data_IF_310408155312
#
_entry.id   IF_310408155312
#
_cell.length_a   1.000
_cell.length_b   1.000
_cell.length_c   1.000
_cell.angle_alpha   90.00
_cell.angle_beta   90.00
_cell.angle_gamma   90.00
#
_symmetry.space_group_name_H-M   'P 1'
#
loop_
_entity.id
_entity.type
_entity.pdbx_description
1 polymer ?
#
# COMPACT_ATOMS: atom_id res chain seq x y z
N UNK A 1 -17.38 17.59 -32.65
CA UNK A 1 -16.23 19.05 -33.05
C UNK A 1 -15.54 18.50 -34.00
N UNK A 2 -15.16 18.24 -34.61
CA UNK A 2 -14.45 18.11 -35.93
C UNK A 2 -13.24 19.28 -35.69
N UNK A 3 -12.20 19.12 -35.37
CA UNK A 3 -11.26 19.58 -35.29
C UNK A 3 -10.18 20.02 -37.00
N UNK A 4 -10.46 20.85 -37.21
CA UNK A 4 -9.71 21.21 -38.60
C UNK A 4 -8.31 20.92 -38.36
N UNK A 5 -7.71 20.56 -39.24
CA UNK A 5 -5.98 20.41 -39.48
C UNK A 5 -5.60 22.14 -39.84
N UNK A 6 -5.13 22.26 -39.91
CA UNK A 6 -4.20 23.84 -40.60
C UNK A 6 -3.68 23.69 -41.99
N UNK A 7 -4.32 23.58 -43.06
CA UNK A 7 -3.34 23.53 -44.26
C UNK A 7 -2.48 24.79 -43.87
N UNK A 8 -0.91 24.47 -44.10
CA UNK A 8 -0.40 25.44 -44.48
C UNK A 8 0.08 26.15 -46.13
N UNK A 9 -0.59 27.21 -46.20
CA UNK A 9 -0.33 27.36 -47.44
C UNK A 9 1.26 27.03 -48.32
N UNK A 10 1.31 25.90 -49.10
CA UNK A 10 2.62 26.84 -50.07
C UNK A 10 2.69 27.19 -50.83
N UNK A 11 4.03 27.83 -51.06
CA UNK A 11 4.64 29.03 -51.20
C UNK A 11 4.16 30.14 -51.07
N UNK A 12 5.29 30.81 -49.75
CA UNK A 12 5.75 32.37 -49.99
C UNK A 12 6.94 32.09 -51.02
N UNK A 13 7.00 32.96 -51.82
CA UNK A 13 7.72 33.71 -52.79
C UNK A 13 8.61 34.77 -51.69
N UNK A 14 9.86 35.09 -51.10
CA UNK A 14 10.69 36.20 -51.16
C UNK A 14 11.99 36.22 -51.96
N UNK A 15 11.78 37.67 -51.94
CA UNK A 15 12.51 38.43 -53.16
C UNK A 15 13.41 37.04 -54.31
N UNK A 16 12.48 37.06 -54.97
CA UNK A 16 12.26 36.45 -56.66
C UNK A 16 13.29 35.08 -56.72
N UNK A 17 13.39 34.58 -56.09
CA UNK A 17 14.53 32.96 -56.06
C UNK A 17 13.70 32.17 -55.21
N UNK A 18 13.98 30.80 -56.20
CA UNK A 18 12.76 30.15 -55.53
C UNK A 18 13.50 29.20 -54.65
N UNK A 19 13.30 28.83 -53.34
CA UNK A 19 13.40 28.65 -52.47
C UNK A 19 13.35 27.03 -52.73
N UNK A 20 14.25 25.99 -52.97
CA UNK A 20 14.33 24.81 -53.28
C UNK A 20 14.07 24.10 -51.85
N UNK A 21 13.08 23.24 -51.62
CA UNK A 21 12.92 23.07 -50.12
C UNK A 21 13.47 22.08 -49.86
N UNK A 22 14.83 21.17 -51.01
CA UNK A 22 15.28 20.22 -50.43
C UNK A 22 16.90 20.08 -50.73
N UNK A 23 17.34 21.15 -49.16
CA UNK A 23 18.75 21.36 -49.23
C UNK A 23 18.97 21.07 -47.68
N UNK A 24 18.90 19.74 -46.92
CA UNK A 24 19.03 19.43 -46.08
C UNK A 24 19.77 18.05 -46.26
N UNK A 25 20.88 17.94 -46.27
CA UNK A 25 22.10 16.66 -46.44
C UNK A 25 20.85 15.35 -45.98
N UNK A 26 21.04 14.07 -46.10
CA UNK A 26 20.53 13.05 -45.65
C UNK A 26 20.58 13.12 -44.24
N UNK A 27 22.17 13.33 -44.64
CA UNK A 27 22.86 13.07 -43.13
C UNK A 27 22.59 13.88 -41.61
N UNK A 28 21.78 14.71 -42.43
CA UNK A 28 21.36 15.94 -41.40
C UNK A 28 19.99 15.24 -40.34
N UNK A 29 18.86 14.42 -40.94
CA UNK A 29 17.51 13.87 -40.87
C UNK A 29 17.99 12.76 -40.22
N UNK A 30 18.99 11.86 -40.37
CA UNK A 30 19.78 10.97 -40.08
C UNK A 30 20.26 10.93 -38.55
N UNK A 31 21.20 11.99 -38.56
CA UNK A 31 21.56 12.77 -37.23
C UNK A 31 20.23 13.07 -36.43
N UNK A 32 19.69 14.03 -36.80
CA UNK A 32 18.46 14.62 -35.65
C UNK A 32 17.46 13.48 -35.35
N UNK A 33 17.04 12.74 -36.11
CA UNK A 33 16.13 11.44 -35.82
C UNK A 33 17.19 10.47 -34.50
N UNK A 34 18.73 10.75 -34.50
CA UNK A 34 19.49 9.29 -33.54
C UNK A 34 19.73 10.58 -32.24
N UNK A 35 19.71 11.52 -32.04
CA UNK A 35 19.53 12.68 -31.02
C UNK A 35 18.38 12.44 -30.72
N UNK A 36 17.29 12.43 -31.62
CA UNK A 36 15.76 12.22 -30.86
C UNK A 36 15.92 11.21 -30.17
N UNK A 37 16.13 9.79 -31.00
CA UNK A 37 15.91 8.73 -30.12
C UNK A 37 16.75 8.53 -28.52
N UNK A 38 17.82 9.23 -29.00
CA UNK A 38 18.95 9.16 -27.56
C UNK A 38 18.40 9.94 -26.42
N UNK A 39 17.90 11.32 -26.71
CA UNK A 39 17.35 11.84 -25.95
C UNK A 39 16.10 10.98 -25.16
N UNK A 40 15.24 10.57 -25.98
CA UNK A 40 14.16 10.11 -25.79
C UNK A 40 14.25 8.91 -24.24
N UNK A 41 15.39 8.17 -24.80
CA UNK A 41 16.16 6.89 -23.68
C UNK A 41 16.48 7.74 -23.06
N UNK A 42 17.27 8.19 -22.96
CA UNK A 42 17.78 9.08 -21.65
C UNK A 42 17.07 9.60 -20.95
N UNK A 43 15.64 10.57 -21.50
CA UNK A 43 14.77 10.29 -20.07
C UNK A 43 14.03 9.23 -19.75
N UNK A 44 13.99 8.48 -20.72
CA UNK A 44 13.55 6.83 -19.60
C UNK A 44 14.57 6.61 -18.68
N UNK A 45 15.42 6.81 -18.83
CA UNK A 45 16.08 6.12 -17.89
C UNK A 45 16.47 7.22 -16.85
N UNK A 46 16.53 8.40 -16.42
CA UNK A 46 15.73 9.21 -15.95
C UNK A 46 14.87 9.30 -15.37
N UNK A 47 13.47 8.98 -15.91
CA UNK A 47 12.29 8.44 -15.14
C UNK A 47 12.22 7.23 -14.35
N UNK A 48 13.08 6.16 -14.80
CA UNK A 48 12.83 4.45 -14.65
C UNK A 48 14.40 4.98 -13.07
N UNK A 49 15.13 5.60 -12.72
CA UNK A 49 16.14 6.05 -11.55
C UNK A 49 15.22 6.91 -10.81
N UNK A 50 14.29 7.71 -10.89
CA UNK A 50 13.53 8.35 -9.95
C UNK A 50 12.17 7.51 -9.18
N UNK A 51 11.83 6.81 -10.46
CA UNK A 51 10.56 6.10 -9.90
C UNK A 51 11.40 4.53 -9.03
N UNK A 52 12.76 4.36 -9.31
CA UNK A 52 13.52 3.16 -8.24
C UNK A 52 13.68 4.05 -6.76
N UNK A 53 14.31 5.10 -7.02
CA UNK A 53 14.68 6.01 -6.47
C UNK A 53 13.71 6.07 -5.44
N UNK A 54 12.09 6.23 -5.61
CA UNK A 54 10.82 6.49 -4.76
C UNK A 54 10.32 5.35 -4.41
N UNK A 55 10.51 3.99 -4.94
CA UNK A 55 10.25 2.72 -4.12
C UNK A 55 11.34 2.31 -3.06
N UNK A 56 12.27 2.42 -2.96
CA UNK A 56 13.39 2.18 -2.09
C UNK A 56 13.36 3.17 -1.08
N UNK A 57 13.22 4.69 -1.37
CA UNK A 57 12.57 5.53 -0.16
C UNK A 57 11.18 4.88 0.52
N UNK A 58 10.06 4.74 0.17
CA UNK A 58 9.03 3.97 0.36
C UNK A 58 8.84 2.77 0.95
N UNK A 59 9.69 1.70 1.33
CA UNK A 59 10.27 0.65 1.35
C UNK A 59 10.76 1.12 2.38
N UNK A 60 12.12 1.56 2.96
CA UNK A 60 12.70 2.14 3.96
C UNK A 60 11.61 2.84 4.80
N UNK A 61 10.85 3.92 4.33
CA UNK A 61 10.15 4.26 5.50
C UNK A 61 8.67 3.41 5.92
N UNK A 62 8.58 2.43 5.26
CA UNK A 62 7.66 1.31 5.64
C UNK A 62 8.24 0.83 6.72
N UNK A 63 9.63 0.43 6.45
CA UNK A 63 9.93 -0.65 7.23
C UNK A 63 10.18 -0.33 8.46
N UNK A 64 10.82 0.99 8.76
CA UNK A 64 11.32 2.07 9.90
C UNK A 64 9.48 2.32 10.71
N UNK A 65 8.20 2.33 10.24
CA UNK A 65 7.27 2.68 10.89
C UNK A 65 6.81 1.47 11.52
N UNK A 66 6.97 0.28 11.03
CA UNK A 66 6.49 -1.43 11.15
C UNK A 66 7.06 -0.89 12.61
N UNK A 67 8.83 -1.04 12.45
CA UNK A 67 9.64 -1.42 13.30
C UNK A 67 9.36 -0.63 15.21
N UNK A 68 8.87 0.93 14.86
CA UNK A 68 8.31 1.74 15.51
C UNK A 68 6.85 1.08 16.12
N UNK A 69 5.83 0.47 15.31
CA UNK A 69 4.94 0.31 15.66
C UNK A 69 5.10 -0.96 16.77
N UNK A 70 6.24 -1.70 16.21
CA UNK A 70 6.46 -3.12 16.62
C UNK A 70 6.91 -2.73 18.15
N UNK A 71 7.73 -2.05 18.09
CA UNK A 71 8.20 -1.50 19.90
C UNK A 71 7.38 -0.64 20.85
N UNK A 72 6.14 -0.04 20.30
CA UNK A 72 5.32 0.15 20.76
C UNK A 72 4.35 -0.70 20.92
N UNK A 73 3.65 -1.81 20.19
CA UNK A 73 3.10 -2.84 20.31
C UNK A 73 3.68 -3.84 21.87
N UNK A 74 4.84 -4.25 21.54
CA UNK A 74 5.44 -4.58 23.04
C UNK A 74 5.40 -4.33 24.26
N UNK A 75 5.54 -2.52 24.60
CA UNK A 75 5.91 -1.72 25.49
C UNK A 75 4.57 -1.44 26.01
N UNK A 76 3.19 -1.87 25.43
CA UNK A 76 1.97 -2.36 25.85
C UNK A 76 1.42 -3.73 26.25
N UNK A 77 2.03 -4.46 25.84
CA UNK A 77 1.76 -5.97 26.00
C UNK A 77 1.70 -5.99 27.37
N UNK A 78 1.22 -7.34 28.04
CA UNK A 78 1.78 -7.58 29.39
C UNK A 78 2.77 -8.97 29.23
N UNK A 79 3.29 -9.30 30.44
CA UNK A 79 4.44 -9.97 30.10
C UNK A 79 4.17 -11.65 29.59
N UNK A 80 2.70 -12.11 29.96
CA UNK A 80 2.47 -12.89 29.04
C UNK A 80 1.69 -13.17 27.97
N UNK A 81 1.47 -11.94 27.34
CA UNK A 81 1.09 -11.43 26.10
C UNK A 81 2.15 -11.40 24.77
N UNK A 82 3.19 -10.63 25.73
CA UNK A 82 4.53 -10.45 25.26
C UNK A 82 5.57 -12.06 25.16
N UNK A 83 5.06 -12.77 25.86
CA UNK A 83 5.74 -14.14 26.17
C UNK A 83 5.26 -14.88 24.48
N UNK A 84 3.57 -14.52 24.57
CA UNK A 84 2.48 -15.46 23.64
C UNK A 84 2.99 -14.83 22.29
N UNK A 85 3.33 -13.48 21.99
CA UNK A 85 3.39 -12.89 20.51
C UNK A 85 4.92 -13.04 20.62
N UNK A 86 5.63 -13.36 21.07
CA UNK A 86 7.54 -13.82 20.89
C UNK A 86 7.38 -15.41 20.75
N UNK A 87 6.70 -16.08 20.89
CA UNK A 87 7.02 -17.43 20.17
C UNK A 87 5.65 -17.98 19.54
N UNK A 88 4.61 -17.65 19.52
CA UNK A 88 3.49 -18.26 18.53
C UNK A 88 3.34 -16.68 17.98
N UNK A 89 3.66 -15.53 17.90
CA UNK A 89 3.20 -14.49 16.75
C UNK A 89 1.92 -14.16 16.71
N UNK A 90 1.02 -14.54 18.00
CA UNK A 90 -0.25 -13.44 18.19
C UNK A 90 0.03 -13.41 19.88
N UNK A 91 -1.34 -12.68 20.35
CA UNK A 91 -1.16 -12.82 21.85
C UNK A 91 -2.87 -12.47 21.89
N UNK A 92 -3.39 -12.85 23.23
CA UNK A 92 -4.73 -12.92 23.58
C UNK A 92 -5.13 -11.92 24.34
N UNK A 93 -5.97 -11.18 24.41
CA UNK A 93 -7.03 -10.36 24.98
C UNK A 93 -8.24 -10.98 25.66
N UNK A 94 -8.21 -11.39 27.30
CA UNK A 94 -9.41 -12.10 28.05
C UNK A 94 -10.66 -10.95 27.90
N UNK A 95 -11.83 -11.27 27.82
CA UNK A 95 -13.29 -10.11 27.64
C UNK A 95 -13.06 -10.28 29.09
N UNK A 96 -13.75 -8.44 28.95
CA UNK A 96 -14.22 -7.90 30.22
C UNK A 96 -15.70 -8.46 30.64
N UNK A 97 -16.76 -8.65 29.29
CA UNK A 97 -17.81 -8.43 29.23
C UNK A 97 -18.37 -10.19 29.17
N UNK A 98 -17.86 -10.87 28.51
CA UNK A 98 -18.40 -12.23 28.45
C UNK A 98 -17.21 -13.39 29.43
N UNK A 99 -17.85 -13.90 30.31
CA UNK A 99 -16.86 -15.14 30.88
C UNK A 99 -16.24 -15.79 29.93
N UNK A 100 -15.21 -16.28 29.98
CA UNK A 100 -14.35 -17.41 29.53
C UNK A 100 -14.44 -17.15 27.99
N UNK A 101 -14.56 -16.06 27.71
CA UNK A 101 -14.34 -15.43 26.31
C UNK A 101 -12.90 -14.93 26.00
N UNK A 102 -12.21 -15.01 25.13
CA UNK A 102 -10.39 -14.47 24.86
C UNK A 102 -10.83 -14.00 23.13
N UNK A 103 -10.04 -13.18 22.91
CA UNK A 103 -9.43 -12.47 21.33
C UNK A 103 -8.12 -12.92 21.32
N UNK A 104 -8.31 -13.42 19.59
CA UNK A 104 -6.37 -13.95 19.94
C UNK A 104 -6.47 -13.04 18.53
N UNK A 105 -5.34 -12.00 18.89
CA UNK A 105 -5.23 -11.60 17.78
C UNK A 105 -3.79 -11.98 17.14
N UNK A 106 -3.61 -11.90 15.71
CA UNK A 106 -2.81 -12.44 14.44
C UNK A 106 -2.35 -11.60 14.41
N UNK A 107 -1.04 -11.48 13.58
CA UNK A 107 -0.28 -10.64 12.46
C UNK A 107 -0.67 -10.76 11.13
N UNK A 108 -1.48 -9.96 10.96
CA UNK A 108 -2.29 -10.28 9.31
C UNK A 108 -3.31 -9.30 9.03
N UNK A 109 -3.04 -9.02 8.44
CA UNK A 109 -3.83 -7.62 7.66
C UNK A 109 -5.23 -7.64 7.49
N UNK A 110 -5.79 -8.82 7.33
CA UNK A 110 -7.02 -9.33 7.95
C UNK A 110 -7.92 -10.39 8.03
N UNK A 111 -8.91 -10.37 9.08
CA UNK A 111 -9.61 -11.63 9.58
C UNK A 111 -8.71 -12.25 10.66
N UNK A 112 -8.22 -10.87 11.75
CA UNK A 112 -7.05 -11.42 12.01
C UNK A 112 -7.20 -11.52 13.40
N UNK A 113 -8.58 -11.77 14.01
CA UNK A 113 -9.07 -11.74 15.47
C UNK A 113 -9.97 -13.08 15.47
N UNK A 114 -9.20 -14.39 15.91
CA UNK A 114 -10.29 -15.25 16.54
C UNK A 114 -11.24 -15.15 17.64
N UNK A 115 -11.93 -15.33 18.04
CA UNK A 115 -12.87 -15.26 19.08
C UNK A 115 -12.58 -16.45 19.82
N UNK A 116 -12.34 -16.81 20.94
CA UNK A 116 -12.03 -18.30 21.55
C UNK A 116 -13.28 -17.88 22.90
N UNK A 117 -14.34 -18.87 22.91
CA UNK A 117 -15.06 -19.29 24.28
C UNK A 117 -14.55 -20.62 24.76
N UNK A 118 -14.36 -20.86 26.09
CA UNK A 118 -13.83 -21.82 26.67
C UNK A 118 -13.46 -22.89 26.17
N UNK A 119 -12.21 -22.36 25.28
CA UNK A 119 -11.44 -22.93 24.84
C UNK A 119 -11.59 -23.52 22.73
N UNK A 120 -12.54 -23.25 22.70
CA UNK A 120 -13.03 -23.29 21.33
C UNK A 120 -13.38 -22.51 20.52
N UNK A 121 -12.44 -22.27 19.13
CA UNK A 121 -12.56 -20.91 18.53
C UNK A 121 -14.31 -21.28 17.83
N UNK A 122 -14.91 -20.23 18.18
CA UNK A 122 -16.43 -19.52 17.65
C UNK A 122 -16.41 -18.69 16.20
N UNK A 123 -15.94 -17.77 16.31
CA UNK A 123 -15.70 -16.92 15.11
C UNK A 123 -14.70 -16.18 14.97
N UNK A 124 -14.52 -15.18 13.90
CA UNK A 124 -13.50 -14.49 13.83
C UNK A 124 -13.87 -13.00 13.03
N UNK A 125 -12.87 -12.22 13.60
CA UNK A 125 -13.36 -11.03 13.41
C UNK A 125 -12.24 -9.99 12.54
N UNK A 126 -12.58 -9.50 11.96
CA UNK A 126 -11.83 -8.30 11.01
C UNK A 126 -11.91 -6.70 11.31
N UNK A 127 -11.43 -6.15 11.95
CA UNK A 127 -11.28 -4.54 12.51
C UNK A 127 -10.07 -4.28 12.56
N UNK A 128 -9.81 -3.18 11.13
CA UNK A 128 -8.61 -2.95 11.28
C UNK A 128 -8.47 -1.70 9.58
N UNK A 129 -7.70 -0.56 9.53
CA UNK A 129 -7.87 -0.24 8.53
C UNK A 129 -6.45 -0.76 7.80
N UNK A 130 -6.47 -0.24 6.21
CA UNK A 130 -5.58 -1.02 5.31
C UNK A 130 -4.61 0.16 5.23
N UNK A 131 -3.01 -0.79 5.08
CA UNK A 131 -2.16 0.24 4.77
C UNK A 131 -1.43 0.83 6.25
N UNK A 132 -1.54 0.50 7.11
CA UNK A 132 -0.60 0.79 8.45
C UNK A 132 -0.31 -0.43 8.63
N UNK A 133 0.96 -0.28 9.65
CA UNK A 133 1.59 -1.45 9.83
C UNK A 133 0.61 -2.33 11.13
N UNK A 134 0.87 -3.71 10.61
CA UNK A 134 -0.06 -4.52 11.45
C UNK A 134 0.10 -4.83 13.09
N UNK A 135 1.18 -4.20 13.31
CA UNK A 135 1.41 -3.61 14.73
C UNK A 135 0.99 -2.75 15.16
N UNK A 136 0.66 -1.74 14.39
CA UNK A 136 -0.50 -0.71 15.03
C UNK A 136 -2.14 -0.71 14.78
N UNK A 137 -2.46 -1.59 13.98
CA UNK A 137 -3.67 -2.37 13.79
C UNK A 137 -4.29 -3.68 15.35
N UNK A 138 -3.11 -4.01 15.64
CA UNK A 138 -2.92 -5.06 17.30
C UNK A 138 -3.19 -4.36 18.08
N UNK A 139 -2.61 -3.35 17.92
CA UNK A 139 -2.56 -2.13 19.17
C UNK A 139 -3.82 -1.64 19.48
N UNK A 140 -4.09 -1.01 18.39
CA UNK A 140 -5.33 -0.33 18.38
C UNK A 140 -6.02 -1.23 18.89
N UNK A 141 -6.34 -2.63 18.33
CA UNK A 141 -7.44 -3.55 18.70
C UNK A 141 -7.69 -4.26 20.13
N UNK A 142 -6.31 -4.31 20.43
CA UNK A 142 -6.29 -4.34 22.22
C UNK A 142 -6.74 -3.15 23.13
N UNK A 143 -5.99 -2.54 23.02
CA UNK A 143 -6.50 -1.17 23.55
C UNK A 143 -8.27 -0.86 23.28
N UNK A 144 -9.24 -1.54 22.26
CA UNK A 144 -10.32 -0.95 21.95
C UNK A 144 -10.89 -2.21 22.62
N UNK A 145 -10.29 -3.51 22.56
CA UNK A 145 -10.78 -4.40 23.26
C UNK A 145 -10.73 -4.05 25.13
N UNK A 146 -9.75 -3.71 25.47
CA UNK A 146 -9.34 -3.65 26.98
C UNK A 146 -10.03 -1.74 27.45
N UNK A 147 -11.03 -0.93 26.77
CA UNK A 147 -11.32 0.10 27.10
C UNK A 147 -12.95 -0.02 26.39
N UNK A 148 -13.59 -0.90 25.90
CA UNK A 148 -14.86 -0.58 25.15
C UNK A 148 -15.37 -1.87 24.45
N UNK A 149 -15.27 -2.97 24.65
CA UNK A 149 -15.15 -4.30 23.99
C UNK A 149 -16.89 -3.98 23.32
N UNK A 150 -17.97 -3.87 24.04
CA UNK A 150 -18.81 -3.61 23.36
C UNK A 150 -18.88 -2.82 21.76
N UNK A 151 -18.68 -1.76 21.93
CA UNK A 151 -17.80 -0.75 20.53
C UNK A 151 -17.29 -1.23 19.93
N UNK A 152 -16.48 -1.80 20.48
CA UNK A 152 -15.55 -2.79 19.04
C UNK A 152 -16.19 -3.52 18.17
N UNK A 153 -16.75 -4.89 18.96
CA UNK A 153 -17.88 -5.50 18.29
C UNK A 153 -18.68 -4.51 17.24
N UNK A 154 -19.28 -3.88 17.67
CA UNK A 154 -20.45 -3.45 16.78
C UNK A 154 -19.49 -2.10 15.75
N UNK A 155 -18.49 -1.81 15.59
CA UNK A 155 -17.74 -1.78 14.20
C UNK A 155 -17.07 -3.25 13.51
N UNK A 156 -16.78 -4.43 14.39
CA UNK A 156 -15.62 -5.18 13.67
C UNK A 156 -16.90 -6.26 13.02
N UNK A 157 -16.46 -6.58 11.68
CA UNK A 157 -16.93 -7.69 10.86
C UNK A 157 -16.60 -9.07 11.00
N UNK A 158 -17.46 -9.50 11.21
CA UNK A 158 -17.87 -10.88 11.44
C UNK A 158 -17.81 -11.94 10.59
N UNK A 159 -16.84 -12.96 10.75
CA UNK A 159 -17.06 -14.13 9.73
C UNK A 159 -17.16 -15.18 10.24
N UNK A 160 -17.86 -15.58 9.79
CA UNK A 160 -18.51 -17.21 10.35
C UNK A 160 -17.15 -18.33 10.22
N UNK A 161 -17.27 -19.41 11.25
CA UNK A 161 -16.38 -20.47 10.57
C UNK A 161 -16.96 -21.39 9.49
N UNK A 162 -16.12 -21.85 8.98
CA UNK A 162 -16.99 -23.07 7.90
C UNK A 162 -17.69 -24.20 8.30
N UNK A 163 -19.20 -24.28 8.26
CA UNK A 163 -19.89 -25.28 8.72
C UNK A 163 -20.85 -24.40 10.00
N UNK A 164 -20.68 -23.20 10.54
CA UNK A 164 -22.20 -22.75 11.16
C UNK A 164 -22.78 -22.25 10.28
N UNK A 165 -23.89 -22.97 10.47
CA UNK A 165 -25.52 -21.79 10.03
C UNK A 165 -25.87 -21.06 11.17
N UNK A 166 -25.84 -19.45 10.89
CA UNK A 166 -26.13 -19.45 11.57
C UNK A 166 -28.26 -19.29 11.86
#
# INVERSE_FOLDING_TARGET
TTGSIPVFPSQRTWWGGTIRPDYSPPEFWQQMCENQRQAIEDYRLHVERIAQAQQITAQDSRREAGQRARALLLSTLTDEQRHQYETESWFEVESREFPGRRYRLHPVPSINIDIIQDGDRISRLCAGPIGVPVADVQLTQKLMLEADEEAFLQIAVFHPLPGMRM
#
